data_IF_152354604072
#
_entry.id   IF_152354604072
#
_cell.length_a   1.000
_cell.length_b   1.000
_cell.length_c   1.000
_cell.angle_alpha   90.00
_cell.angle_beta   90.00
_cell.angle_gamma   90.00
#
_symmetry.space_group_name_H-M   'P 1'
#
loop_
_entity.id
_entity.type
_entity.pdbx_description
1 polymer ?
#
# COMPACT_ATOMS: atom_id res chain seq x y z
N UNK A 1 2.68 1.03 12.63
CA UNK A 1 1.35 0.57 12.88
C UNK A 1 0.71 0.00 13.92
N UNK A 2 -0.09 -0.04 14.78
CA UNK A 2 -0.77 -0.58 15.74
C UNK A 2 -0.65 -2.34 15.90
N UNK A 3 -0.95 -2.97 14.52
CA UNK A 3 -1.22 -4.02 14.28
C UNK A 3 0.44 -4.65 13.27
N UNK A 4 0.04 -5.54 12.83
CA UNK A 4 1.98 -6.43 12.35
C UNK A 4 1.25 -5.93 11.11
N UNK A 5 2.46 -5.51 10.37
CA UNK A 5 2.27 -5.20 8.68
C UNK A 5 3.49 -5.60 8.01
N UNK A 6 2.98 -6.04 6.99
CA UNK A 6 4.27 -6.20 5.57
C UNK A 6 4.04 -5.01 5.15
N UNK A 7 4.89 -4.78 3.82
CA UNK A 7 5.01 -3.61 2.59
C UNK A 7 5.30 -4.42 1.45
N UNK A 8 4.12 -4.66 1.04
CA UNK A 8 4.61 -4.83 -1.02
C UNK A 8 5.25 -3.71 -1.81
N UNK A 9 6.49 -3.75 -2.07
CA UNK A 9 6.22 -2.75 -3.08
C UNK A 9 6.28 -3.17 -4.41
N UNK A 10 6.03 -2.70 -5.70
CA UNK A 10 6.20 -3.55 -6.77
C UNK A 10 6.86 -2.17 -7.94
N UNK A 11 8.03 -2.75 -8.02
CA UNK A 11 8.36 -1.60 -9.37
C UNK A 11 8.11 -2.63 -10.47
N UNK A 12 7.20 -1.39 -11.38
CA UNK A 12 7.26 -1.75 -12.49
C UNK A 12 7.77 -1.23 -13.45
N UNK A 13 9.31 -1.84 -13.35
CA UNK A 13 9.69 -1.60 -14.73
C UNK A 13 10.84 -0.38 -14.52
N UNK A 14 10.71 -0.04 -13.19
CA UNK A 14 11.47 1.49 -13.48
C UNK A 14 13.09 1.19 -14.34
N UNK A 15 13.66 2.82 -15.02
CA UNK A 15 15.11 2.73 -15.25
C UNK A 15 15.73 3.91 -15.15
N UNK A 16 15.04 4.49 -13.73
CA UNK A 16 16.09 5.84 -13.35
C UNK A 16 16.72 5.42 -11.62
N UNK A 17 17.14 4.00 -11.81
CA UNK A 17 17.63 3.64 -10.38
C UNK A 17 16.61 3.75 -9.15
N UNK A 18 15.78 4.05 -9.23
CA UNK A 18 14.53 4.41 -8.20
C UNK A 18 15.02 3.31 -6.94
N UNK A 19 14.88 1.65 -7.77
CA UNK A 19 14.89 0.63 -6.88
C UNK A 19 16.17 1.00 -5.95
N UNK A 20 17.18 0.93 -6.34
CA UNK A 20 18.50 1.06 -5.50
C UNK A 20 18.37 2.02 -4.31
N UNK A 21 17.43 2.89 -4.36
CA UNK A 21 17.54 3.88 -2.68
C UNK A 21 16.51 3.21 -2.26
N UNK A 22 15.91 2.02 -2.39
CA UNK A 22 15.06 1.33 -1.66
C UNK A 22 15.75 0.20 -1.10
N UNK A 23 16.93 0.00 -1.88
CA UNK A 23 17.86 -1.54 -1.47
C UNK A 23 18.08 -1.92 0.31
N UNK A 24 18.27 -1.47 0.60
CA UNK A 24 18.05 -1.16 2.15
C UNK A 24 17.23 -1.09 2.87
N UNK A 25 15.97 -1.26 2.24
CA UNK A 25 15.07 -1.63 3.20
C UNK A 25 14.48 -2.48 2.79
N UNK A 26 14.96 -3.42 1.78
CA UNK A 26 14.12 -5.38 1.81
C UNK A 26 15.02 -6.30 2.76
N UNK A 27 16.25 -4.89 3.69
CA UNK A 27 16.20 -6.21 4.91
C UNK A 27 15.91 -6.59 6.02
N UNK A 28 14.61 -5.48 5.65
CA UNK A 28 13.37 -5.28 6.57
C UNK A 28 12.52 -6.72 6.38
N UNK A 29 12.83 -7.75 7.04
CA UNK A 29 11.62 -8.93 6.70
C UNK A 29 10.15 -8.92 6.60
N UNK A 30 9.50 -7.18 6.67
CA UNK A 30 8.28 -6.89 6.33
C UNK A 30 8.19 -6.35 5.28
N UNK A 31 9.11 -6.25 4.23
CA UNK A 31 9.19 -5.03 3.31
C UNK A 31 10.02 -6.11 1.91
N UNK A 32 9.08 -5.82 0.84
CA UNK A 32 9.22 -7.08 0.11
C UNK A 32 9.13 -6.08 -1.46
N UNK A 33 10.37 -6.64 -2.26
CA UNK A 33 10.15 -5.89 -3.05
C UNK A 33 9.89 -6.68 -4.38
N UNK A 34 9.18 -6.25 -5.33
CA UNK A 34 9.17 -7.12 -6.29
C UNK A 34 8.91 -6.26 -7.73
N UNK A 35 10.27 -6.87 -8.66
CA UNK A 35 10.71 -6.59 -9.57
C UNK A 35 8.99 -7.08 -11.09
N UNK A 36 8.52 -5.97 -11.74
CA UNK A 36 7.58 -6.51 -13.34
C UNK A 36 8.50 -5.94 -14.24
N UNK A 37 8.45 -6.48 -14.48
CA UNK A 37 9.96 -5.93 -16.27
C UNK A 37 8.91 -7.16 -17.39
N UNK A 38 8.60 -6.33 -18.48
CA UNK A 38 8.46 -4.95 -18.76
C UNK A 38 7.20 -3.96 -17.76
N UNK A 39 7.16 -3.05 -18.30
CA UNK A 39 6.13 -1.94 -17.16
C UNK A 39 4.78 -2.23 -17.87
N UNK A 40 3.69 -2.26 -17.22
CA UNK A 40 3.11 -3.12 -17.48
C UNK A 40 1.45 -2.25 -17.01
N UNK A 41 2.04 -1.00 -16.61
CA UNK A 41 0.97 -0.33 -15.71
C UNK A 41 0.72 -0.20 -14.62
N UNK A 42 0.14 0.80 -14.15
CA UNK A 42 -0.23 1.12 -12.45
C UNK A 42 -0.95 -0.34 -11.93
N UNK A 43 -2.72 -0.41 -12.76
CA UNK A 43 -3.33 -1.35 -13.07
C UNK A 43 -3.13 -2.81 -12.74
N UNK A 44 -1.73 -3.42 -13.39
CA UNK A 44 -1.08 -4.84 -13.65
C UNK A 44 -0.07 -4.66 -12.29
N UNK A 45 0.51 -3.70 -11.78
CA UNK A 45 1.18 -3.46 -10.71
C UNK A 45 0.56 -3.95 -9.38
N UNK A 46 -0.73 -2.72 -9.64
CA UNK A 46 -2.25 -3.31 -7.96
C UNK A 46 -1.97 -4.70 -7.95
N UNK A 47 -2.62 -5.43 -9.22
CA UNK A 47 -3.09 -7.13 -9.36
C UNK A 47 -1.87 -8.01 -8.76
N UNK A 48 -0.45 -7.73 -9.04
CA UNK A 48 0.79 -8.21 -8.95
C UNK A 48 0.84 -7.96 -7.41
N UNK A 49 0.47 -6.80 -6.74
CA UNK A 49 0.73 -6.24 -5.57
C UNK A 49 -0.30 -7.09 -4.38
N UNK A 50 -1.48 -7.37 -4.90
CA UNK A 50 -2.56 -8.17 -4.20
C UNK A 50 -2.35 -9.29 -4.47
N UNK A 51 -1.77 -10.46 -5.37
CA UNK A 51 -1.35 -11.65 -5.33
C UNK A 51 -0.27 -12.04 -4.37
N UNK A 52 0.52 -11.13 -4.46
CA UNK A 52 1.39 -11.01 -3.73
C UNK A 52 1.41 -10.96 -2.21
N UNK A 53 0.68 -10.05 -1.89
CA UNK A 53 -0.14 -9.79 -0.30
C UNK A 53 -0.36 -11.01 0.38
N UNK A 54 -0.71 -10.83 1.69
CA UNK A 54 -0.09 -12.05 2.40
C UNK A 54 -1.22 -11.31 3.70
N UNK A 55 -1.22 -10.78 4.00
CA UNK A 55 -2.33 -9.73 5.20
C UNK A 55 -3.71 -10.06 5.00
N UNK A 56 -4.23 -9.57 6.01
CA UNK A 56 -5.67 -10.20 5.53
C UNK A 56 -6.69 -8.76 5.54
N UNK A 57 -6.19 -7.80 5.88
CA UNK A 57 -6.54 -6.65 5.04
C UNK A 57 -5.09 -5.38 4.00
N UNK A 58 -5.93 -4.90 2.89
CA UNK A 58 -4.93 -4.68 1.80
C UNK A 58 -5.62 -2.84 1.87
N UNK A 59 -4.40 -2.55 1.42
CA UNK A 59 -4.50 -0.78 1.26
C UNK A 59 -3.48 -0.38 0.68
N UNK A 60 -3.65 0.65 -0.34
CA UNK A 60 -3.11 1.01 -1.26
C UNK A 60 -2.10 2.26 -1.11
N UNK A 61 -1.09 2.61 -0.99
CA UNK A 61 -0.76 3.75 -0.91
C UNK A 61 0.40 4.19 -2.52
N UNK A 62 0.10 5.34 -3.05
CA UNK A 62 1.20 5.85 -3.66
C UNK A 62 2.48 6.35 -3.26
N UNK A 63 3.46 5.94 -4.17
CA UNK A 63 4.89 6.15 -3.86
C UNK A 63 5.40 7.72 -3.64
N UNK A 64 4.39 8.72 -4.12
CA UNK A 64 4.50 10.41 -4.19
C UNK A 64 4.32 11.12 -3.08
N UNK A 65 3.79 10.58 -1.90
CA UNK A 65 2.95 10.89 -0.55
C UNK A 65 1.99 11.63 -0.61
N UNK A 66 1.21 11.75 -1.80
CA UNK A 66 0.15 12.28 -2.01
C UNK A 66 -1.02 12.54 -1.18
N UNK A 67 -0.61 11.04 -0.40
CA UNK A 67 -1.63 10.50 1.46
C UNK A 67 -0.68 10.49 2.22
N UNK A 68 -0.90 10.88 3.27
CA UNK A 68 -0.27 10.36 4.75
C UNK A 68 -0.22 9.06 5.51
N UNK A 69 0.69 8.34 5.40
CA UNK A 69 0.53 7.53 5.51
C UNK A 69 0.19 6.86 7.53
N UNK A 70 0.24 8.22 7.64
CA UNK A 70 0.10 8.19 9.72
C UNK A 70 -1.74 8.33 9.41
N UNK A 71 -2.72 7.99 8.45
CA UNK A 71 -3.95 8.20 8.22
C UNK A 71 -4.61 6.59 7.73
N UNK A 72 -3.70 5.86 7.45
CA UNK A 72 -3.91 3.75 7.61
C UNK A 72 -4.51 3.46 9.18
N UNK A 73 -3.71 3.77 10.23
CA UNK A 73 -4.67 3.24 11.28
C UNK A 73 -5.93 3.99 12.23
N UNK A 74 -6.42 5.37 10.93
CA UNK A 74 -7.65 5.90 11.44
C UNK A 74 -8.76 5.28 10.32
N UNK A 75 -8.05 5.03 9.03
CA UNK A 75 -8.65 4.02 7.98
C UNK A 75 -9.25 2.40 8.35
N UNK A 76 -8.48 1.77 8.99
CA UNK A 76 -8.04 0.61 9.10
C UNK A 76 -9.61 0.17 10.19
N UNK A 77 -9.41 1.49 11.07
CA UNK A 77 -10.48 1.00 12.65
C UNK A 77 -11.92 0.33 12.24
N UNK A 78 -12.89 0.57 11.27
CA UNK A 78 -13.67 0.32 11.12
C UNK A 78 -13.75 -1.09 10.52
N UNK A 79 -13.06 -1.26 9.56
CA UNK A 79 -12.58 -2.94 9.02
C UNK A 79 -11.85 -4.05 10.29
N UNK A 80 -11.18 -3.24 11.31
CA UNK A 80 -10.32 -4.00 12.14
C UNK A 80 -11.83 -4.66 13.46
N UNK A 81 -12.38 -3.86 13.28
CA UNK A 81 -13.70 -4.06 14.25
C UNK A 81 -14.88 -4.75 13.63
N UNK A 82 -15.01 -4.60 12.42
CA UNK A 82 -15.91 -5.66 12.18
C UNK A 82 -16.93 -4.62 10.94
N UNK A 83 -17.70 -3.33 11.45
CA UNK A 83 -17.64 -2.53 10.92
C UNK A 83 -17.86 -2.32 9.68
N UNK A 84 -17.42 -2.77 9.29
CA UNK A 84 -17.03 -2.29 7.38
C UNK A 84 -16.35 -2.96 6.86
N UNK A 85 -16.41 -3.66 5.55
CA UNK A 85 -15.48 -4.30 5.10
C UNK A 85 -15.17 -3.79 3.73
N UNK A 86 -15.14 -2.50 3.86
CA UNK A 86 -14.23 -1.53 2.45
C UNK A 86 -14.15 -0.61 3.27
N UNK A 87 -13.26 0.38 3.84
CA UNK A 87 -13.12 1.72 4.21
C UNK A 87 -12.18 2.87 2.75
N UNK A 88 -13.16 3.63 2.49
CA UNK A 88 -12.25 4.79 1.15
C UNK A 88 -11.77 5.76 1.82
N UNK A 89 -10.66 6.18 1.71
CA UNK A 89 -10.16 7.61 1.92
C UNK A 89 -10.50 8.41 1.30
N UNK A 90 -11.57 9.25 1.99
CA UNK A 90 -11.95 10.55 1.09
C UNK A 90 -11.59 11.79 1.24
N UNK A 91 -11.26 12.78 0.02
CA UNK A 91 -10.71 13.64 0.27
C UNK A 91 -11.99 14.97 0.80
N UNK A 92 -12.47 15.14 1.43
CA UNK A 92 -13.65 15.84 2.09
C UNK A 92 -13.62 16.88 2.66
N UNK A 93 -14.24 18.30 2.29
CA UNK A 93 -14.07 19.48 3.77
C UNK A 93 -14.43 19.10 4.93
N UNK A 94 -14.53 17.95 5.46
CA UNK A 94 -15.21 17.43 7.02
C UNK A 94 -15.29 16.03 7.27
N UNK A 95 -13.74 15.24 6.98
CA UNK A 95 -13.55 13.79 7.06
C UNK A 95 -12.72 13.34 6.22
N UNK A 96 -11.97 12.35 6.59
CA UNK A 96 -10.86 11.89 5.98
C UNK A 96 -11.54 10.38 5.49
N UNK A 97 -12.66 10.01 6.10
CA UNK A 97 -12.99 8.42 5.49
C UNK A 97 -14.62 8.16 5.40
N UNK A 98 -15.07 7.78 4.71
CA UNK A 98 -16.05 7.19 4.24
C UNK A 98 -16.00 5.17 3.95
N UNK A 99 -17.15 4.65 4.42
CA UNK A 99 -16.85 3.14 4.49
C UNK A 99 -17.95 2.50 4.62
N UNK A 100 -18.01 1.09 3.80
CA UNK A 100 -19.51 0.77 3.86
C UNK A 100 -19.15 -1.00 4.31
#
# INVERSE_FOLDING_TARGET
MPIPTELVIVDDGSTDGCTDLIADLVDDDRVRLVHQVPNEGKGAALVRGFREARGDLLTILDADLEYDPADIPGLAAPALTGEATVVYGARSYGGHAAYS
#
